data_IF_871471042194
#
_entry.id   IF_871471042194
#
_cell.length_a   1.000
_cell.length_b   1.000
_cell.length_c   1.000
_cell.angle_alpha   90.00
_cell.angle_beta   90.00
_cell.angle_gamma   90.00
#
_symmetry.space_group_name_H-M   'P 1'
#
loop_
_entity.id
_entity.type
_entity.pdbx_description
1 polymer ?
#
# COMPACT_ATOMS: atom_id res chain seq x y z
N UNK A 1 -6.98 8.07 -4.32
CA UNK A 1 -6.97 9.43 -3.29
C UNK A 1 -5.47 9.24 -2.85
N UNK A 2 -4.99 10.35 -2.55
CA UNK A 2 -4.18 10.45 -2.21
C UNK A 2 -3.18 10.04 -1.45
N UNK A 3 -2.25 9.41 -1.16
CA UNK A 3 -1.04 8.84 0.07
C UNK A 3 -0.84 9.46 1.07
N UNK A 4 -2.00 9.43 2.29
CA UNK A 4 -1.66 9.83 3.61
C UNK A 4 -1.65 9.28 5.05
N UNK A 5 -2.09 9.34 5.99
CA UNK A 5 -0.79 8.62 7.04
C UNK A 5 -2.46 7.65 7.46
N UNK A 6 -3.85 8.25 7.04
CA UNK A 6 -4.92 6.99 7.24
C UNK A 6 -4.79 5.64 6.36
N UNK A 7 -4.61 6.15 4.97
CA UNK A 7 -4.25 5.36 4.17
C UNK A 7 -3.10 4.20 4.13
N UNK A 8 -2.24 4.78 4.65
CA UNK A 8 -0.93 3.37 4.52
C UNK A 8 -1.64 2.57 5.89
N UNK A 9 -2.23 2.98 7.22
CA UNK A 9 -2.78 2.49 8.20
C UNK A 9 -3.73 1.47 7.55
N UNK A 10 -4.70 1.81 6.89
CA UNK A 10 -5.72 0.64 6.44
C UNK A 10 -5.07 0.00 5.51
N UNK A 11 -4.20 -0.04 4.84
CA UNK A 11 -3.04 -1.19 4.00
C UNK A 11 -2.70 -2.04 4.87
N UNK A 12 -1.71 -1.43 5.86
CA UNK A 12 -1.03 -1.96 6.55
C UNK A 12 -2.11 -3.54 7.23
N UNK A 13 -2.90 -2.62 8.06
CA UNK A 13 -4.10 -3.60 8.64
C UNK A 13 -4.74 -4.38 7.79
N UNK A 14 -5.20 -4.28 6.50
CA UNK A 14 -5.50 -5.27 5.64
C UNK A 14 -4.06 -6.52 5.53
N UNK A 15 -2.89 -5.43 5.16
CA UNK A 15 -1.88 -6.67 4.76
C UNK A 15 -2.26 -7.55 5.61
N UNK A 16 -1.62 -7.55 7.08
CA UNK A 16 -2.01 -8.04 8.23
C UNK A 16 -3.02 -9.03 8.65
N UNK A 17 -4.44 -8.53 8.31
CA UNK A 17 -5.55 -9.54 8.20
C UNK A 17 -4.81 -10.49 6.95
N UNK A 18 -4.79 -10.29 5.97
CA UNK A 18 -4.18 -11.00 4.62
C UNK A 18 -2.98 -12.49 5.40
N UNK A 19 -2.26 -11.50 6.04
CA UNK A 19 -1.45 -12.34 6.25
C UNK A 19 -1.72 -13.43 7.51
N UNK A 20 -3.14 -13.32 8.22
CA UNK A 20 -3.31 -14.63 9.41
C UNK A 20 -4.31 -15.23 8.82
N UNK A 21 -4.94 -14.93 7.68
CA UNK A 21 -6.42 -15.96 6.70
C UNK A 21 -5.95 -16.30 5.76
N UNK A 22 -4.54 -16.59 5.03
CA UNK A 22 -3.66 -16.70 3.95
C UNK A 22 -4.84 -16.24 2.64
N UNK A 23 -5.21 -15.28 2.60
CA UNK A 23 -5.86 -14.82 1.32
C UNK A 23 -5.10 -14.19 0.49
N UNK A 24 -5.33 -13.62 -0.45
CA UNK A 24 -5.02 -12.85 -1.49
C UNK A 24 -5.06 -11.41 -1.28
N UNK A 25 -4.19 -10.82 -1.74
CA UNK A 25 -4.26 -9.22 -1.02
C UNK A 25 -4.42 -8.08 -2.27
N UNK A 26 -5.44 -7.34 -2.25
CA UNK A 26 -5.04 -6.90 -3.82
C UNK A 26 -5.65 -5.45 -3.56
N UNK A 27 -4.46 -4.59 -4.07
CA UNK A 27 -5.00 -3.25 -4.04
C UNK A 27 -4.85 -2.93 -5.50
N UNK A 28 -6.18 -1.54 -5.24
CA UNK A 28 -6.78 -0.83 -6.67
C UNK A 28 -6.34 0.52 -6.26
N UNK A 29 -4.91 0.57 -6.83
CA UNK A 29 -4.63 2.03 -6.85
C UNK A 29 -5.40 3.18 -7.85
N UNK A 30 -5.61 4.25 -7.40
CA UNK A 30 -6.25 4.96 -8.29
C UNK A 30 -5.78 6.55 -7.72
N UNK A 31 -4.43 6.92 -7.69
CA UNK A 31 -3.86 8.19 -6.91
C UNK A 31 -3.09 9.22 -8.44
N UNK A 32 -3.58 10.23 -8.38
CA UNK A 32 -2.42 11.38 -9.00
C UNK A 32 -1.29 11.52 -8.27
N UNK A 33 -1.35 10.64 -7.22
CA UNK A 33 0.35 11.54 -6.56
C UNK A 33 0.15 11.14 -5.14
N UNK A 34 1.03 10.94 -4.40
CA UNK A 34 1.33 10.81 -3.21
C UNK A 34 0.76 12.46 -2.66
N UNK A 35 -0.02 12.47 -1.06
CA UNK A 35 0.09 13.70 -0.25
C UNK A 35 1.47 14.63 0.06
N UNK A 36 2.03 15.20 -0.85
CA UNK A 36 3.17 16.41 -0.68
C UNK A 36 2.64 16.84 0.39
N UNK A 37 1.92 17.33 0.74
CA UNK A 37 1.11 18.09 2.35
C UNK A 37 1.69 17.08 3.46
N UNK A 38 1.74 15.70 3.40
CA UNK A 38 2.11 15.18 4.87
C UNK A 38 3.75 14.46 4.37
N UNK A 39 4.11 15.48 3.90
CA UNK A 39 6.05 14.86 3.26
C UNK A 39 5.93 14.03 3.63
N UNK A 40 7.00 13.61 4.91
CA UNK A 40 7.85 12.92 6.05
C UNK A 40 7.07 11.34 6.12
N UNK A 41 5.34 11.99 6.90
CA UNK A 41 4.77 10.80 6.96
C UNK A 41 4.45 10.10 5.56
N UNK A 42 4.21 11.00 4.67
CA UNK A 42 3.63 9.47 3.65
C UNK A 42 4.93 8.89 3.23
N UNK A 43 6.12 9.59 3.21
CA UNK A 43 7.27 8.68 2.81
C UNK A 43 7.23 7.12 3.85
N UNK A 44 7.23 7.41 5.62
CA UNK A 44 7.22 6.67 5.88
C UNK A 44 6.11 5.53 6.04
N UNK A 45 4.82 6.05 5.60
CA UNK A 45 3.25 5.63 4.90
C UNK A 45 3.59 3.92 3.88
N UNK A 46 4.88 4.68 2.95
CA UNK A 46 5.57 3.84 1.99
C UNK A 46 6.48 2.71 2.43
N UNK A 47 7.39 3.27 3.61
CA UNK A 47 8.14 1.94 3.93
C UNK A 47 7.55 1.09 4.83
N UNK A 48 6.38 1.06 5.80
CA UNK A 48 5.41 0.77 6.51
C UNK A 48 4.74 -0.59 5.60
N UNK A 49 4.12 -0.07 4.41
CA UNK A 49 3.64 -0.80 3.39
C UNK A 49 4.11 -2.20 2.75
N UNK A 50 5.73 -1.31 2.26
CA UNK A 50 6.21 -2.30 1.78
C UNK A 50 7.15 -3.40 2.88
N UNK A 51 7.13 -2.80 3.76
CA UNK A 51 7.75 -3.85 4.87
C UNK A 51 6.57 -5.00 4.94
N UNK A 52 5.18 -4.65 5.29
CA UNK A 52 4.01 -5.29 5.38
C UNK A 52 4.09 -6.41 3.76
N UNK A 53 4.10 -5.67 2.62
CA UNK A 53 4.16 -6.49 1.32
C UNK A 53 4.94 -7.56 1.08
N UNK A 54 6.87 -7.67 1.93
CA UNK A 54 7.38 -8.46 1.57
C UNK A 54 6.88 -9.75 2.67
N UNK A 55 6.88 -9.32 4.11
CA UNK A 55 5.79 -10.08 4.63
C UNK A 55 4.74 -10.84 4.63
N UNK A 56 3.77 -10.30 3.36
CA UNK A 56 3.30 -11.41 2.51
C UNK A 56 3.74 -12.02 1.29
N UNK A 57 4.69 -11.28 0.54
CA UNK A 57 5.47 -12.71 -0.39
C UNK A 57 6.52 -13.55 0.07
N UNK A 58 7.35 -13.45 1.60
CA UNK A 58 7.78 -14.39 2.34
C UNK A 58 6.57 -15.38 3.04
N UNK A 59 5.33 -15.23 3.09
CA UNK A 59 4.17 -16.06 3.72
C UNK A 59 3.86 -16.56 1.94
N UNK A 60 4.40 -16.28 1.33
CA UNK A 60 3.72 -17.14 -0.40
C UNK A 60 2.40 -16.52 -0.42
N UNK A 61 2.30 -15.50 0.19
CA UNK A 61 0.41 -14.72 -0.52
C UNK A 61 0.88 -13.93 -1.16
N UNK A 62 0.10 -14.41 -2.63
CA UNK A 62 -0.33 -13.38 -3.73
C UNK A 62 -0.79 -12.02 -3.31
N UNK A 63 -0.05 -11.26 -4.33
CA UNK A 63 -0.14 -9.90 -3.76
C UNK A 63 -0.38 -8.90 -5.46
N UNK A 64 -1.54 -8.77 -5.28
CA UNK A 64 -1.59 -7.55 -6.85
C UNK A 64 -1.84 -6.37 -6.50
N UNK A 65 -1.33 -5.18 -7.58
CA UNK A 65 -1.65 -4.18 -7.56
C UNK A 65 -2.33 -3.49 -8.79
N UNK A 66 -3.39 -3.42 -9.00
CA UNK A 66 -4.06 -2.57 -10.36
C UNK A 66 -3.89 -1.12 -9.98
N UNK A 67 -3.14 -0.32 -10.75
CA UNK A 67 -2.94 0.31 -11.21
C UNK A 67 -3.70 0.74 -12.52
N UNK A 68 -5.05 1.83 -11.42
CA UNK A 68 -5.43 2.76 -12.57
C UNK A 68 -5.66 3.80 -13.10
N UNK A 69 -6.08 4.04 -14.45
CA UNK A 69 -5.58 5.45 -14.75
C UNK A 69 -6.35 6.62 -14.03
N UNK A 70 -6.25 7.88 -13.43
CA UNK A 70 -4.23 8.29 -13.24
C UNK A 70 -4.00 7.54 -11.86
N UNK A 71 -2.46 6.94 -12.32
CA UNK A 71 -1.88 6.81 -11.53
C UNK A 71 -0.52 7.56 -11.84
N UNK A 72 -0.22 8.19 -10.67
CA UNK A 72 0.99 9.15 -11.23
C UNK A 72 2.02 9.04 -10.21
N UNK A 73 3.22 8.97 -9.72
CA UNK A 73 4.05 9.74 -8.63
C UNK A 73 4.11 8.60 -7.64
N UNK A 74 4.61 8.92 -6.31
CA UNK A 74 4.59 8.11 -5.46
C UNK A 74 3.83 6.66 -4.91
N UNK A 75 2.95 6.42 -5.49
CA UNK A 75 1.95 5.62 -5.58
C UNK A 75 2.20 4.51 -6.61
N UNK A 76 3.27 4.53 -7.22
CA UNK A 76 3.96 3.76 -8.29
C UNK A 76 4.74 2.71 -7.59
N UNK A 77 4.57 2.73 -6.42
CA UNK A 77 6.01 1.97 -5.34
C UNK A 77 5.44 0.95 -4.97
#
# INVERSE_FOLDING_TARGET
GSMGSVVGEKIARAADYSLKNNIPFMIISKSGGARMMEAALSLMQLAKTSSKLAQLADAGIPYISLCTDPTTGGTTA
#
